data_IF_131183135010
#
_entry.id   IF_131183135010
#
_cell.length_a   1.000
_cell.length_b   1.000
_cell.length_c   1.000
_cell.angle_alpha   90.00
_cell.angle_beta   90.00
_cell.angle_gamma   90.00
#
_symmetry.space_group_name_H-M   'P 1'
#
loop_
_entity.id
_entity.type
_entity.pdbx_description
1 polymer ?
#
# COMPACT_ATOMS: atom_id res chain seq x y z
N UNK A 1 17.28 -9.20 15.88
CA UNK A 1 17.59 -8.59 14.75
C UNK A 1 17.31 -9.10 13.09
N UNK A 2 17.26 -10.68 13.31
CA UNK A 2 17.50 -11.75 12.31
C UNK A 2 15.73 -11.56 11.76
N UNK A 3 14.85 -11.47 12.77
CA UNK A 3 13.68 -11.45 11.71
C UNK A 3 12.91 -10.13 10.74
N UNK A 4 13.66 -9.24 11.69
CA UNK A 4 13.74 -7.54 11.05
C UNK A 4 14.61 -7.61 9.81
N UNK A 5 15.77 -8.17 9.64
CA UNK A 5 16.14 -8.27 8.89
C UNK A 5 15.95 -9.32 7.61
N UNK A 6 14.88 -9.82 7.35
CA UNK A 6 13.61 -10.85 6.27
C UNK A 6 12.87 -10.00 6.12
N UNK A 7 12.81 -8.56 6.56
CA UNK A 7 11.26 -7.70 6.59
C UNK A 7 10.10 -8.15 7.15
N UNK A 8 10.17 -9.01 8.17
CA UNK A 8 8.90 -8.71 9.11
C UNK A 8 9.38 -8.23 10.31
N UNK A 9 8.37 -7.01 10.20
CA UNK A 9 7.96 -6.12 11.43
C UNK A 9 7.84 -6.03 12.51
N UNK A 10 6.56 -7.35 12.80
CA UNK A 10 5.68 -7.62 14.16
C UNK A 10 6.19 -9.01 14.09
N UNK A 11 6.56 -9.56 15.27
CA UNK A 11 6.27 -10.35 15.42
C UNK A 11 5.13 -11.61 15.94
N UNK A 12 4.03 -11.13 15.92
CA UNK A 12 2.80 -11.34 15.97
C UNK A 12 2.44 -12.25 14.54
N UNK A 13 2.94 -11.14 13.59
CA UNK A 13 3.11 -11.82 12.04
C UNK A 13 3.61 -13.13 11.69
N UNK A 14 4.37 -13.87 12.77
CA UNK A 14 5.33 -14.56 12.73
C UNK A 14 3.98 -16.02 13.05
N UNK A 15 3.57 -17.13 12.86
CA UNK A 15 3.15 -18.43 13.05
C UNK A 15 4.14 -19.23 13.73
N UNK A 16 5.46 -19.61 13.52
CA UNK A 16 6.42 -20.23 13.31
C UNK A 16 7.78 -20.16 12.90
N UNK A 17 8.43 -20.14 14.06
CA UNK A 17 9.65 -19.65 13.41
C UNK A 17 10.84 -20.95 14.40
N UNK A 18 12.10 -21.32 13.31
CA UNK A 18 12.94 -22.47 13.84
C UNK A 18 14.13 -21.96 13.10
N UNK A 19 14.87 -22.03 13.94
CA UNK A 19 16.24 -21.82 13.84
C UNK A 19 17.54 -23.36 13.42
N UNK A 20 18.00 -22.72 12.43
CA UNK A 20 18.28 -23.85 11.69
C UNK A 20 19.91 -24.34 11.86
N UNK A 21 20.53 -25.37 11.86
CA UNK A 21 21.97 -25.42 12.55
C UNK A 21 22.72 -24.93 11.45
N UNK A 22 22.70 -24.44 10.29
CA UNK A 22 23.75 -23.51 10.08
C UNK A 22 23.18 -22.20 9.92
N UNK A 23 22.68 -21.88 11.41
CA UNK A 23 22.27 -20.34 11.97
C UNK A 23 21.32 -19.63 10.82
N UNK A 24 20.36 -19.82 9.90
CA UNK A 24 19.50 -19.08 9.44
C UNK A 24 18.27 -19.80 10.32
N UNK A 25 16.95 -18.73 9.74
CA UNK A 25 15.94 -18.43 10.47
C UNK A 25 14.70 -19.03 9.37
N UNK A 26 14.30 -20.58 9.37
CA UNK A 26 13.20 -21.18 9.17
C UNK A 26 11.98 -20.38 9.57
N UNK A 27 10.77 -19.28 8.83
CA UNK A 27 9.55 -18.70 9.41
C UNK A 27 8.46 -18.60 8.55
N UNK A 28 7.71 -19.35 8.96
CA UNK A 28 6.28 -19.45 8.77
C UNK A 28 5.23 -18.04 8.77
N UNK A 29 4.73 -17.19 8.14
CA UNK A 29 3.53 -16.00 8.25
C UNK A 29 2.28 -16.97 8.77
N UNK A 30 1.72 -15.85 9.11
CA UNK A 30 -0.08 -16.29 9.85
C UNK A 30 -0.57 -16.24 8.31
N UNK A 31 -1.87 -16.95 8.63
CA UNK A 31 -2.88 -16.35 7.22
C UNK A 31 -2.98 -14.90 6.78
N UNK A 32 -3.48 -14.45 7.85
CA UNK A 32 -3.92 -12.72 7.50
C UNK A 32 -2.03 -12.05 6.47
N UNK A 33 -1.26 -12.16 7.10
CA UNK A 33 0.30 -11.78 6.85
C UNK A 33 1.17 -12.27 6.03
N UNK A 34 0.06 -13.35 5.30
CA UNK A 34 1.07 -13.50 3.97
C UNK A 34 0.99 -13.31 2.87
N UNK A 35 1.95 -12.96 2.00
CA UNK A 35 1.55 -11.64 0.74
C UNK A 35 0.81 -12.68 -0.32
N UNK A 36 -0.25 -12.13 -0.78
CA UNK A 36 -1.16 -12.59 -1.73
C UNK A 36 -0.17 -12.67 -3.11
N UNK A 37 -0.53 -13.69 -3.87
CA UNK A 37 0.17 -13.76 -5.15
C UNK A 37 -0.50 -12.91 -6.11
N UNK A 38 -0.42 -13.05 -7.56
CA UNK A 38 -0.93 -12.10 -8.22
C UNK A 38 -2.14 -13.38 -8.87
N UNK A 39 -1.76 -14.71 -8.64
CA UNK A 39 -2.36 -15.45 -9.25
C UNK A 39 -3.72 -16.06 -7.77
N UNK A 40 -3.48 -15.27 -6.97
CA UNK A 40 -4.56 -15.56 -5.74
C UNK A 40 -5.25 -14.36 -5.85
N UNK A 41 -5.03 -12.79 -6.10
CA UNK A 41 -5.50 -12.23 -6.49
C UNK A 41 -6.91 -12.36 -7.72
N UNK A 42 -6.27 -12.62 -8.87
CA UNK A 42 -6.85 -13.45 -10.07
C UNK A 42 -8.13 -14.44 -9.27
N UNK A 43 -7.66 -15.16 -8.83
CA UNK A 43 -8.62 -16.11 -8.25
C UNK A 43 -9.36 -15.51 -7.36
N UNK A 44 -9.47 -14.52 -6.14
CA UNK A 44 -10.07 -13.88 -5.39
C UNK A 44 -11.32 -13.15 -5.66
N UNK A 45 -11.09 -12.11 -7.11
CA UNK A 45 -11.27 -11.37 -7.80
C UNK A 45 -12.10 -12.29 -8.96
N UNK A 46 -11.99 -13.35 -9.51
CA UNK A 46 -12.68 -13.76 -10.73
C UNK A 46 -11.68 -13.11 -11.87
N UNK A 47 -11.09 -12.48 -12.23
CA UNK A 47 -10.08 -12.05 -12.72
C UNK A 47 -9.45 -12.98 -13.88
N UNK A 48 -9.90 -13.23 -14.90
CA UNK A 48 -9.16 -13.88 -16.20
C UNK A 48 -8.05 -13.26 -16.86
N UNK A 49 -6.93 -13.53 -16.92
CA UNK A 49 -6.04 -12.99 -17.41
C UNK A 49 -6.56 -12.71 -18.71
N UNK A 50 -5.54 -11.30 -19.28
CA UNK A 50 -6.22 -10.35 -20.17
C UNK A 50 -7.66 -9.40 -20.12
N UNK A 51 -8.82 -9.85 -18.82
CA UNK A 51 -9.78 -8.65 -18.31
C UNK A 51 -8.79 -7.55 -17.97
N UNK A 52 -9.25 -6.22 -19.27
CA UNK A 52 -8.56 -4.42 -18.62
C UNK A 52 -9.80 -4.38 -17.64
N UNK A 53 -9.61 -3.69 -16.50
CA UNK A 53 -10.84 -3.03 -16.28
C UNK A 53 -10.96 -1.80 -16.95
N UNK A 54 -12.23 -1.78 -17.21
CA UNK A 54 -12.60 -0.19 -17.79
C UNK A 54 -12.82 0.78 -16.76
N UNK A 55 -11.91 1.79 -16.69
CA UNK A 55 -11.80 2.94 -15.80
C UNK A 55 -12.87 4.07 -15.78
N UNK A 56 -13.73 3.01 -17.22
CA UNK A 56 -15.11 4.47 -16.91
C UNK A 56 -16.11 4.21 -15.83
N UNK A 57 -15.73 3.86 -14.81
CA UNK A 57 -16.38 3.64 -13.38
C UNK A 57 -15.77 4.00 -12.14
N UNK A 58 -14.79 4.52 -12.24
CA UNK A 58 -13.66 5.43 -11.33
C UNK A 58 -13.97 6.79 -11.37
N UNK A 59 -15.09 7.40 -10.58
CA UNK A 59 -15.10 8.87 -10.74
C UNK A 59 -13.91 9.36 -10.41
N UNK A 60 -13.12 10.63 -11.48
CA UNK A 60 -12.28 10.77 -11.35
C UNK A 60 -12.22 11.62 -9.98
N UNK A 61 -11.28 10.88 -9.38
CA UNK A 61 -10.90 11.52 -7.96
C UNK A 61 -10.23 13.02 -8.12
N UNK A 62 -11.35 13.94 -8.27
CA UNK A 62 -10.92 15.63 -8.08
C UNK A 62 -9.67 15.52 -7.39
N UNK A 63 -8.81 15.33 -6.91
CA UNK A 63 -7.47 16.31 -6.30
C UNK A 63 -7.85 17.56 -6.47
N UNK A 64 -7.97 17.60 -5.20
CA UNK A 64 -8.26 19.70 -5.19
C UNK A 64 -7.00 19.96 -5.21
N UNK A 65 -6.43 21.07 -6.53
CA UNK A 65 -5.30 21.43 -6.81
C UNK A 65 -5.51 22.81 -5.82
N UNK A 66 -4.43 22.31 -4.88
CA UNK A 66 -4.15 23.31 -3.89
C UNK A 66 -3.23 24.22 -4.38
N UNK A 67 -2.75 25.03 -5.62
CA UNK A 67 -2.72 26.49 -6.12
C UNK A 67 -3.30 27.42 -6.69
N UNK A 68 -4.74 27.37 -5.83
CA UNK A 68 -5.53 28.33 -6.05
C UNK A 68 -5.50 29.30 -4.61
N UNK A 69 -4.49 30.30 -4.61
CA UNK A 69 -4.41 31.50 -4.69
C UNK A 69 -4.36 31.77 -3.04
N UNK A 70 -3.89 31.96 -2.25
CA UNK A 70 -3.80 32.59 -1.63
C UNK A 70 -4.35 34.06 -0.90
N UNK A 71 -5.19 34.52 -0.95
CA UNK A 71 -6.18 35.50 -0.54
C UNK A 71 -5.25 36.45 -0.17
N UNK A 72 -4.36 37.69 -1.09
CA UNK A 72 -3.83 38.78 -0.81
C UNK A 72 -4.79 39.95 -0.29
N UNK A 73 -4.63 39.63 1.10
CA UNK A 73 -4.85 40.92 1.92
C UNK A 73 -3.99 42.22 2.08
N UNK A 74 -4.34 42.71 1.39
CA UNK A 74 -3.72 44.04 1.59
C UNK A 74 -3.26 45.18 0.60
N UNK A 75 -4.34 45.91 -0.35
CA UNK A 75 -3.47 47.50 -0.61
C UNK A 75 -5.05 48.45 -0.40
N UNK A 76 -4.68 49.06 0.55
CA UNK A 76 -5.04 50.17 0.38
C UNK A 76 -4.99 51.45 0.06
N UNK A 77 -5.75 52.18 -0.37
CA UNK A 77 -5.69 53.33 -0.74
C UNK A 77 -5.21 53.90 -2.41
N UNK A 78 -6.34 54.66 -3.15
CA UNK A 78 -5.60 55.67 -3.49
C UNK A 78 -7.04 56.53 -4.62
N UNK A 79 -8.14 57.42 -4.34
CA UNK A 79 -8.44 57.86 -4.31
C UNK A 79 -7.78 58.90 -5.96
N UNK A 80 -8.54 59.21 -6.65
CA UNK A 80 -8.30 60.35 -7.88
C UNK A 80 -10.01 60.40 -8.18
#
# INVERSE_FOLDING_TARGET
MRLRQIGVSNIADVKTATLEPNGQIGYELTESARPVTVGDLERIFGLKPGMSLDQSIIPPQSIPNCNKGIPMYGQFMNSA
#
